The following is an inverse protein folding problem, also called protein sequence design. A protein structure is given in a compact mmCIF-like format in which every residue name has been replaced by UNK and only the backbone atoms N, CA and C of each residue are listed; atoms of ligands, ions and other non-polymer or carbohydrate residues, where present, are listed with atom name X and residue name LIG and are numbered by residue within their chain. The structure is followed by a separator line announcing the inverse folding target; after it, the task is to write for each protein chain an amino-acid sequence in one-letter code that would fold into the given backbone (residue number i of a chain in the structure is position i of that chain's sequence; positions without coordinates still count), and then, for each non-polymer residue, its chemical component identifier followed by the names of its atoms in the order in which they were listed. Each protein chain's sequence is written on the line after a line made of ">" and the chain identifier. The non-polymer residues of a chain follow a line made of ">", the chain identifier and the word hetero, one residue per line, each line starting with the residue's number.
data_IF_428427610823
#
_entry.id   IF_428427610823
#
_cell.length_a   1.000
_cell.length_b   1.000
_cell.length_c   1.000
_cell.angle_alpha   90.00
_cell.angle_beta   90.00
_cell.angle_gamma   90.00
#
_symmetry.space_group_name_H-M   'P 1'
#
loop_
_entity.id
_entity.type
_entity.pdbx_description
1 polymer ?
#
# COMPACT_ATOMS: atom_id res chain seq x y z
N UNK A 1 -27.56 -42.23 35.72
CA UNK A 1 -27.17 -40.92 36.55
C UNK A 1 -26.37 -40.40 36.89
N UNK A 2 -26.12 -39.66 35.65
CA UNK A 2 -24.30 -38.88 35.66
C UNK A 2 -24.56 -37.48 35.60
N UNK A 3 -23.95 -37.08 36.71
CA UNK A 3 -24.26 -35.32 36.66
C UNK A 3 -23.30 -34.48 36.17
N UNK A 4 -23.24 -33.67 35.45
CA UNK A 4 -22.79 -32.45 34.47
C UNK A 4 -22.04 -31.36 35.73
N UNK A 5 -20.55 -31.18 35.33
CA UNK A 5 -19.86 -30.20 36.04
C UNK A 5 -20.62 -29.14 35.30
N UNK A 6 -20.64 -27.92 36.48
CA UNK A 6 -20.93 -26.76 36.23
C UNK A 6 -19.83 -25.61 35.26
N UNK A 7 -20.61 -25.33 34.59
CA UNK A 7 -19.21 -24.00 34.49
C UNK A 7 -18.99 -22.66 35.30
N UNK A 8 -17.86 -22.38 35.79
CA UNK A 8 -17.21 -21.38 36.07
C UNK A 8 -17.46 -19.88 35.16
N UNK A 9 -17.94 -18.83 35.26
CA UNK A 9 -18.32 -17.60 34.83
C UNK A 9 -16.72 -17.23 35.36
N UNK A 10 -16.17 -17.02 34.22
CA UNK A 10 -15.07 -16.11 34.46
C UNK A 10 -15.46 -14.92 34.36
N UNK A 11 -15.19 -14.08 35.30
CA UNK A 11 -15.21 -12.77 35.60
C UNK A 11 -14.15 -11.95 34.71
N UNK A 12 -14.71 -10.93 34.29
CA UNK A 12 -14.42 -9.72 33.13
C UNK A 12 -12.96 -8.67 34.10
N UNK A 13 -12.47 -8.54 33.85
CA UNK A 13 -11.70 -7.43 35.09
C UNK A 13 -11.73 -6.60 33.88
N UNK A 14 -11.86 -5.13 33.79
CA UNK A 14 -12.45 -4.33 33.26
C UNK A 14 -11.60 -2.98 33.38
N UNK A 15 -11.09 -3.06 34.86
CA UNK A 15 -10.05 -2.11 35.58
C UNK A 15 -8.34 -2.00 35.23
N UNK A 16 -8.38 -2.47 33.96
CA UNK A 16 -6.58 -2.47 33.70
C UNK A 16 -6.12 -1.39 33.14
N UNK A 17 -7.00 -0.69 32.29
CA UNK A 17 -7.02 0.31 31.11
C UNK A 17 -6.87 1.84 31.60
N UNK A 18 -6.60 1.86 32.80
CA UNK A 18 -7.08 3.27 33.18
C UNK A 18 -5.74 3.71 34.21
N UNK A 19 -4.93 3.31 34.21
CA UNK A 19 -3.49 3.86 35.21
C UNK A 19 -2.14 3.85 34.66
N UNK A 20 -2.52 4.42 33.27
CA UNK A 20 -0.95 5.12 32.80
C UNK A 20 -1.02 6.80 32.20
N UNK A 21 -1.35 7.42 33.72
CA UNK A 21 -1.09 8.57 33.75
C UNK A 21 0.93 8.84 33.91
N UNK A 22 1.14 9.28 32.76
CA UNK A 22 2.37 9.53 32.46
C UNK A 22 2.88 10.74 33.50
N UNK A 23 3.31 11.24 34.44
CA UNK A 23 4.18 12.54 35.12
C UNK A 23 4.79 13.01 34.41
N UNK A 24 4.83 13.91 33.31
CA UNK A 24 5.32 14.98 32.60
C UNK A 24 5.95 15.70 33.52
N UNK A 25 7.38 15.50 33.89
CA UNK A 25 8.35 16.59 34.63
C UNK A 25 9.13 17.52 33.66
N UNK A 26 8.56 18.98 34.07
CA UNK A 26 9.00 19.90 33.91
C UNK A 26 10.29 19.98 33.53
N UNK A 27 10.99 20.37 32.06
CA UNK A 27 12.50 20.94 32.02
C UNK A 27 13.27 20.64 30.48
N UNK A 28 13.30 21.38 29.66
CA UNK A 28 14.00 22.20 28.66
C UNK A 28 12.91 21.65 27.46
N UNK A 29 12.69 22.99 27.13
CA UNK A 29 12.90 22.77 25.62
C UNK A 29 13.78 23.40 25.09
N UNK A 30 14.29 22.21 23.60
CA UNK A 30 15.67 23.03 22.68
C UNK A 30 14.50 24.04 22.39
N UNK A 31 15.24 25.25 22.03
CA UNK A 31 14.72 26.25 20.68
C UNK A 31 15.13 25.49 19.10
N UNK A 32 14.52 24.88 18.48
CA UNK A 32 14.67 24.28 17.19
C UNK A 32 14.18 25.93 16.50
N UNK A 33 14.92 26.72 15.97
CA UNK A 33 15.08 27.85 15.13
C UNK A 33 15.31 27.12 13.87
N UNK A 34 14.76 26.32 13.38
CA UNK A 34 15.18 25.82 12.04
C UNK A 34 14.09 27.04 10.85
N UNK A 35 14.58 27.52 10.39
CA UNK A 35 13.74 28.36 9.04
C UNK A 35 13.49 27.23 8.22
N UNK A 36 12.53 26.54 8.20
CA UNK A 36 11.65 25.47 6.91
C UNK A 36 11.12 26.82 5.97
N UNK A 37 12.18 26.84 4.81
CA UNK A 37 11.44 27.55 4.07
C UNK A 37 10.79 27.16 3.25
N UNK A 38 9.42 27.63 3.52
CA UNK A 38 8.13 26.84 2.96
C UNK A 38 8.19 26.30 1.67
N UNK A 39 7.79 25.16 1.29
CA UNK A 39 8.06 24.55 0.16
C UNK A 39 7.20 25.65 -1.07
N UNK A 40 7.78 26.05 -2.15
CA UNK A 40 6.92 27.32 -2.94
C UNK A 40 5.49 26.79 -2.87
N UNK A 41 4.88 27.65 -2.96
CA UNK A 41 3.57 27.65 -2.67
C UNK A 41 2.51 27.06 -3.63
N UNK A 42 2.72 25.63 -4.36
CA UNK A 42 1.66 25.10 -5.56
C UNK A 42 0.92 25.62 -5.77
N UNK A 43 1.17 26.23 -7.10
CA UNK A 43 0.14 27.10 -7.76
C UNK A 43 -1.27 27.18 -7.30
N UNK A 44 -2.07 27.77 -7.23
CA UNK A 44 -3.71 27.42 -6.99
C UNK A 44 -4.08 26.80 -7.91
N UNK A 45 -4.02 25.40 -8.12
CA UNK A 45 -4.87 25.32 -9.64
C UNK A 45 -6.45 25.55 -9.61
N UNK A 46 -6.20 26.40 -10.11
CA UNK A 46 -8.26 26.58 -10.76
C UNK A 46 -8.91 24.99 -10.28
N UNK A 47 -9.87 25.12 -9.46
CA UNK A 47 -10.26 23.29 -8.51
C UNK A 47 -11.17 22.84 -9.63
N UNK A 48 -10.77 22.72 -10.52
CA UNK A 48 -11.62 21.99 -11.90
C UNK A 48 -11.14 20.42 -11.11
N UNK A 49 -12.41 19.86 -11.57
CA UNK A 49 -12.76 18.72 -11.38
C UNK A 49 -12.11 17.75 -12.53
N UNK A 50 -11.02 16.41 -12.11
CA UNK A 50 -11.13 15.77 -12.88
C UNK A 50 -11.65 14.43 -13.30
N UNK A 51 -12.32 13.96 -13.76
CA UNK A 51 -12.70 12.44 -13.97
C UNK A 51 -11.89 11.76 -15.04
N UNK A 52 -11.29 10.43 -14.59
CA UNK A 52 -11.20 9.14 -15.35
C UNK A 52 -11.62 8.40 -15.04
N UNK A 53 -11.89 6.81 -16.38
CA UNK A 53 -12.45 6.22 -16.33
C UNK A 53 -11.41 4.73 -16.65
N UNK A 54 -11.45 3.75 -15.84
CA UNK A 54 -10.70 2.68 -16.30
C UNK A 54 -10.98 1.62 -17.28
N UNK A 55 -12.19 1.57 -17.86
CA UNK A 55 -12.37 1.35 -19.13
C UNK A 55 -11.88 1.82 -20.52
N UNK A 56 -11.90 3.55 -20.20
CA UNK A 56 -11.35 4.37 -21.42
C UNK A 56 -9.78 4.26 -21.48
N UNK A 57 -9.11 4.16 -19.88
CA UNK A 57 -7.67 4.85 -20.32
C UNK A 57 -7.29 3.69 -20.49
N UNK A 58 -6.13 4.08 -21.59
CA UNK A 58 -5.32 3.28 -22.01
C UNK A 58 -4.50 2.31 -21.40
N UNK A 59 -4.44 1.14 -21.65
CA UNK A 59 -3.27 -0.13 -21.15
C UNK A 59 -1.73 0.08 -21.84
N UNK A 60 -0.96 -0.30 -20.92
CA UNK A 60 0.43 -0.74 -21.13
C UNK A 60 0.56 -1.70 -20.24
N UNK A 61 1.82 -1.64 -20.47
CA UNK A 61 2.69 -3.70 -20.07
C UNK A 61 3.62 -2.45 -18.83
N UNK A 62 3.52 -2.75 -18.00
CA UNK A 62 4.73 -2.17 -17.08
C UNK A 62 5.71 -3.21 -16.33
N UNK A 63 6.56 -2.65 -15.95
CA UNK A 63 7.73 -3.05 -15.70
C UNK A 63 7.87 -3.97 -14.98
N UNK A 64 7.00 -4.54 -14.13
CA UNK A 64 6.14 -5.66 -13.14
C UNK A 64 5.91 -6.61 -13.92
N UNK A 65 5.16 -6.46 -15.11
CA UNK A 65 4.22 -7.48 -16.23
C UNK A 65 3.14 -7.62 -15.95
N UNK A 66 2.54 -6.45 -15.03
CA UNK A 66 1.08 -6.12 -14.70
C UNK A 66 0.33 -5.37 -16.29
N UNK A 67 -0.63 -5.70 -16.55
CA UNK A 67 -1.43 -4.55 -17.48
C UNK A 67 -2.09 -3.04 -16.48
N UNK A 68 -1.25 -1.57 -16.51
CA UNK A 68 -1.58 -1.04 -15.85
C UNK A 68 -2.23 0.40 -16.73
N UNK A 69 -3.38 0.74 -16.21
CA UNK A 69 -4.21 1.84 -16.82
C UNK A 69 -4.01 3.01 -15.67
N UNK A 70 -3.40 4.23 -16.20
CA UNK A 70 -3.07 5.41 -15.41
C UNK A 70 -4.85 6.14 -15.17
N UNK A 71 -4.92 6.23 -13.96
CA UNK A 71 -6.32 6.82 -13.61
C UNK A 71 -5.86 8.42 -13.34
N UNK A 72 -5.33 9.01 -12.48
CA UNK A 72 -4.45 9.84 -11.62
C UNK A 72 -2.97 9.88 -11.65
N UNK A 73 -2.40 10.67 -11.96
CA UNK A 73 -0.79 11.19 -11.83
C UNK A 73 -0.30 12.33 -12.10
N UNK A 74 1.54 12.44 -12.49
CA UNK A 74 1.44 13.66 -12.55
C UNK A 74 1.44 14.15 -14.50
N UNK A 75 1.21 13.30 -14.97
CA UNK A 75 0.80 13.88 -16.50
C UNK A 75 -0.63 13.91 -16.98
N UNK A 76 -1.63 13.67 -16.04
CA UNK A 76 -2.98 13.62 -16.10
C UNK A 76 -3.18 14.78 -15.85
N UNK A 77 -2.89 15.11 -14.24
CA UNK A 77 -3.49 16.25 -13.40
C UNK A 77 -2.41 16.91 -12.68
N UNK A 78 -1.14 16.10 -12.78
CA UNK A 78 -0.02 17.62 -12.10
C UNK A 78 0.25 17.19 -10.88
N UNK A 79 -0.34 16.10 -10.21
CA UNK A 79 -0.39 15.78 -8.51
C UNK A 79 0.83 15.40 -8.84
N UNK A 80 1.27 15.57 -7.40
CA UNK A 80 2.68 15.21 -7.23
C UNK A 80 2.83 13.78 -6.10
N UNK A 81 1.28 14.68 -5.15
CA UNK A 81 1.68 13.82 -4.01
C UNK A 81 0.62 12.42 -4.06
N UNK A 82 0.13 11.80 -4.96
CA UNK A 82 -0.29 10.46 -5.07
C UNK A 82 -0.44 10.42 -6.50
N UNK A 83 -0.98 9.23 -6.90
CA UNK A 83 -1.02 8.31 -8.05
C UNK A 83 -2.10 7.37 -7.90
N UNK A 84 -2.77 6.86 -8.66
CA UNK A 84 -4.05 5.99 -8.98
C UNK A 84 -3.98 5.63 -10.13
N UNK A 85 -3.96 4.15 -10.10
CA UNK A 85 -3.64 3.27 -11.73
C UNK A 85 -4.72 1.96 -11.06
N UNK A 86 -5.23 1.19 -12.66
CA UNK A 86 -5.78 0.62 -11.99
C UNK A 86 -4.77 -1.20 -12.74
N UNK A 87 -4.61 -1.78 -12.19
CA UNK A 87 -3.82 -2.89 -12.61
C UNK A 87 -4.48 -4.05 -12.50
N UNK A 88 -3.95 -4.84 -13.59
CA UNK A 88 -4.51 -6.18 -14.16
C UNK A 88 -3.66 -6.87 -14.08
N UNK A 89 -3.37 -8.29 -13.69
CA UNK A 89 -2.69 -9.43 -13.59
C UNK A 89 -3.20 -10.94 -13.98
N UNK A 90 -3.10 -11.22 -15.15
CA UNK A 90 -3.97 -12.37 -15.93
C UNK A 90 -3.73 -13.95 -15.14
N UNK A 91 -4.73 -14.65 -15.86
CA UNK A 91 -4.95 -15.43 -14.55
C UNK A 91 -3.54 -16.58 -14.31
N UNK A 92 -3.45 -16.95 -13.41
CA UNK A 92 -2.66 -17.93 -13.50
C UNK A 92 -0.74 -16.91 -13.34
N UNK A 93 -0.84 -15.86 -14.06
CA UNK A 93 0.14 -15.06 -14.41
C UNK A 93 0.71 -14.33 -12.64
N UNK A 94 1.88 -13.90 -12.74
CA UNK A 94 2.63 -13.59 -11.70
C UNK A 94 3.26 -12.04 -11.66
N UNK A 95 3.51 -11.25 -11.40
CA UNK A 95 4.31 -9.96 -11.31
C UNK A 95 5.75 -10.50 -11.06
N UNK A 96 7.00 -10.01 -11.85
CA UNK A 96 7.94 -9.60 -11.62
C UNK A 96 8.70 -8.94 -10.14
N UNK A 97 9.51 -9.77 -9.06
CA UNK A 97 10.00 -9.18 -8.34
C UNK A 97 10.06 -7.65 -8.46
N UNK A 98 9.63 -7.04 -7.72
CA UNK A 98 10.36 -5.38 -7.92
C UNK A 98 10.18 -4.58 -6.46
N UNK A 99 10.38 -3.16 -6.39
CA UNK A 99 10.42 -2.37 -5.57
C UNK A 99 9.91 -0.79 -5.90
N UNK A 100 9.25 -0.09 -5.41
CA UNK A 100 9.02 1.56 -5.04
C UNK A 100 9.96 2.22 -4.19
N UNK A 101 10.83 2.49 -5.00
CA UNK A 101 11.96 3.85 -4.25
C UNK A 101 11.26 5.06 -3.73
N UNK A 102 11.45 5.08 -2.46
CA UNK A 102 10.65 6.83 -1.60
C UNK A 102 9.23 6.82 -1.98
N UNK A 103 8.40 5.42 -2.06
CA UNK A 103 6.85 5.52 -2.51
C UNK A 103 6.75 4.43 -1.99
N UNK A 104 5.16 4.98 -0.86
CA UNK A 104 4.53 3.76 -0.54
C UNK A 104 3.26 3.65 -1.55
N UNK A 105 2.98 2.14 -1.51
CA UNK A 105 2.20 1.79 -2.54
C UNK A 105 0.80 1.32 -1.73
N UNK A 106 -0.21 1.23 -2.27
CA UNK A 106 -1.41 -0.05 -1.59
C UNK A 106 -2.22 -0.93 -2.54
N UNK A 107 -2.44 -1.89 -2.56
CA UNK A 107 -2.95 -2.41 -3.33
C UNK A 107 -4.48 -2.45 -2.98
N UNK A 108 -5.67 -2.43 -3.42
CA UNK A 108 -7.07 -2.67 -2.98
C UNK A 108 -7.50 -3.45 -4.10
N UNK A 109 -7.69 -4.72 -3.98
CA UNK A 109 -8.03 -5.74 -4.43
C UNK A 109 -9.98 -5.51 -5.14
N UNK A 110 -10.01 -5.40 -6.48
CA UNK A 110 -11.28 -5.02 -6.74
C UNK A 110 -12.03 -6.82 -7.18
N UNK A 111 -11.04 -7.65 -7.85
CA UNK A 111 -11.93 -8.89 -8.47
C UNK A 111 -10.58 -9.77 -8.17
N UNK A 112 -11.11 -11.42 -8.55
CA UNK A 112 -10.50 -12.50 -8.73
C UNK A 112 -9.70 -12.78 -7.55
N UNK A 113 -8.60 -13.32 -6.84
CA UNK A 113 -7.52 -13.57 -5.72
C UNK A 113 -6.40 -13.89 -6.18
N UNK A 114 -5.75 -13.56 -5.08
CA UNK A 114 -3.92 -12.93 -5.81
C UNK A 114 -3.36 -13.99 -4.62
N UNK A 115 -1.94 -14.32 -4.43
CA UNK A 115 -1.24 -14.49 -3.73
C UNK A 115 0.28 -13.03 -3.68
N UNK A 116 -0.33 -12.34 -2.45
CA UNK A 116 1.10 -11.52 -3.07
C UNK A 116 2.26 -11.51 -2.09
N UNK A 117 2.76 -10.82 -2.21
CA UNK A 117 4.42 -11.35 -1.53
C UNK A 117 4.64 -9.72 -1.31
N UNK A 118 5.75 -9.34 0.28
CA UNK A 118 5.98 -7.94 0.02
C UNK A 118 7.42 -8.67 1.64
N UNK A 119 8.10 -8.23 0.99
CA UNK A 119 9.92 -8.53 1.82
C UNK A 119 9.29 -10.12 1.94
N UNK A 120 9.41 -10.87 3.50
CA UNK A 120 9.52 -12.38 3.38
C UNK A 120 7.90 -12.56 3.90
N UNK A 121 6.94 -11.73 3.93
CA UNK A 121 5.69 -12.17 4.09
C UNK A 121 4.49 -12.27 2.95
N UNK A 122 3.88 -13.26 2.92
CA UNK A 122 3.20 -13.54 1.97
C UNK A 122 1.80 -13.84 2.42
N UNK A 123 0.71 -13.68 1.45
CA UNK A 123 -0.88 -14.31 2.46
C UNK A 123 -1.49 -13.88 0.82
N UNK A 124 -2.73 -14.30 1.03
CA UNK A 124 -3.88 -14.65 0.19
C UNK A 124 -4.83 -13.12 0.00
N UNK A 125 -4.90 -12.90 -1.12
CA UNK A 125 -6.08 -11.84 -1.00
C UNK A 125 -7.28 -11.45 -1.82
N UNK A 126 -8.51 -11.39 -1.35
CA UNK A 126 -9.35 -11.41 -2.35
C UNK A 126 -10.58 -9.83 -2.18
N UNK A 127 -11.42 -9.53 -3.36
CA UNK A 127 -11.93 -8.41 -3.29
C UNK A 127 -12.34 -7.45 -2.31
N UNK A 128 -12.20 -6.34 -2.11
CA UNK A 128 -12.05 -5.43 -0.68
C UNK A 128 -10.37 -5.72 0.27
N UNK A 129 -9.98 -6.40 -0.09
CA UNK A 129 -8.93 -6.33 0.65
C UNK A 129 -7.77 -5.46 0.90
N UNK A 130 -7.51 -4.84 1.28
CA UNK A 130 -6.00 -3.63 1.26
C UNK A 130 -4.91 -4.34 1.88
N UNK A 131 -3.75 -4.02 0.98
CA UNK A 131 -2.27 -4.30 1.28
C UNK A 131 -1.46 -3.00 1.07
N UNK A 132 -1.03 -2.78 2.58
CA UNK A 132 0.24 -1.69 2.41
C UNK A 132 1.41 -2.40 2.31
N UNK A 133 2.24 -1.66 1.55
CA UNK A 133 3.53 -2.07 0.93
C UNK A 133 4.34 -1.00 0.89
N UNK A 134 5.36 -0.63 2.11
CA UNK A 134 6.34 0.33 1.95
C UNK A 134 7.63 0.90 1.24
N UNK A 135 7.61 1.65 1.36
CA UNK A 135 8.82 2.33 0.22
C UNK A 135 9.77 1.50 0.54
N UNK A 136 10.65 0.96 -0.60
CA UNK A 136 11.59 0.29 -1.03
C UNK A 136 11.83 -1.14 -0.57
N UNK A 137 10.56 -1.63 -0.03
CA UNK A 137 10.18 -2.76 0.21
C UNK A 137 10.40 -3.98 -0.97
N UNK A 138 11.06 -4.97 -1.67
CA UNK A 138 10.08 -5.51 -2.65
C UNK A 138 8.85 -6.07 -2.53
N UNK A 139 8.39 -6.55 -3.43
CA UNK A 139 7.07 -7.16 -4.00
C UNK A 139 6.80 -7.68 -5.45
N UNK A 140 5.73 -8.79 -5.07
CA UNK A 140 5.08 -9.42 -6.21
C UNK A 140 3.86 -9.66 -6.00
N UNK A 141 3.18 -10.12 -6.80
CA UNK A 141 1.96 -10.45 -6.70
C UNK A 141 1.63 -11.49 -7.97
N UNK A 142 0.82 -12.60 -7.59
CA UNK A 142 0.43 -13.47 -8.31
C UNK A 142 -1.07 -13.89 -8.66
N UNK A 143 -1.82 -14.05 -9.49
CA UNK A 143 -3.24 -14.46 -10.17
C UNK A 143 -3.72 -15.93 -9.62
N UNK A 144 -4.36 -15.96 -8.56
CA UNK A 144 -4.96 -17.20 -8.11
C UNK A 144 -6.07 -17.59 -9.20
N UNK A 145 -6.31 -19.14 -9.70
CA UNK A 145 -7.19 -19.78 -10.12
C UNK A 145 -7.14 -19.46 -11.81
N UNK A 146 -8.72 -19.53 -12.13
CA UNK A 146 -8.74 -19.47 -13.78
C UNK A 146 -9.41 -17.75 -14.22
N UNK A 147 -9.24 -16.71 -13.49
CA UNK A 147 -9.90 -15.71 -13.90
C UNK A 147 -8.66 -14.24 -13.09
N UNK A 148 -8.38 -13.32 -14.51
CA UNK A 148 -7.82 -12.16 -13.93
C UNK A 148 -7.87 -11.67 -12.45
N UNK A 149 -6.75 -11.65 -11.84
CA UNK A 149 -6.90 -10.57 -10.55
C UNK A 149 -6.94 -8.91 -11.00
N UNK A 150 -7.77 -8.49 -10.36
CA UNK A 150 -7.81 -6.62 -10.83
C UNK A 150 -7.74 -5.83 -9.21
N UNK A 151 -6.96 -4.73 -9.50
CA UNK A 151 -6.94 -4.13 -8.40
C UNK A 151 -6.47 -2.64 -8.74
N UNK A 152 -6.63 -1.69 -7.52
CA UNK A 152 -6.26 -0.22 -7.59
C UNK A 152 -4.67 -0.47 -7.20
N UNK A 153 -3.47 0.26 -7.32
CA UNK A 153 -2.71 0.62 -7.20
C UNK A 153 -2.55 2.18 -6.98
N UNK A 154 -2.42 2.76 -5.06
CA UNK A 154 -2.78 3.58 -5.02
C UNK A 154 -1.22 4.44 -4.52
N UNK A 155 -0.02 5.14 -4.77
CA UNK A 155 1.33 5.40 -4.73
C UNK A 155 1.49 6.92 -3.28
N UNK A 156 2.40 6.80 -2.90
CA UNK A 156 2.53 8.26 -2.24
C UNK A 156 3.74 8.49 -1.86
N UNK A 157 4.65 9.38 -2.22
CA UNK A 157 4.12 10.35 -3.31
C UNK A 157 3.78 9.51 -4.45
N UNK A 158 3.29 10.12 -5.66
CA UNK A 158 2.95 9.40 -6.59
C UNK A 158 4.00 9.28 -7.72
N UNK A 159 3.61 7.63 -7.99
CA UNK A 159 4.67 6.84 -9.04
C UNK A 159 5.40 7.63 -9.88
N UNK A 160 6.54 7.11 -9.73
CA UNK A 160 7.73 7.49 -10.71
C UNK A 160 8.30 6.56 -11.44
N UNK A 161 8.81 6.33 -12.94
CA UNK A 161 9.23 5.12 -13.43
C UNK A 161 10.46 4.84 -13.21
N UNK A 162 11.30 5.85 -12.64
CA UNK A 162 12.66 5.95 -12.59
C UNK A 162 12.73 5.07 -11.09
N UNK A 163 11.80 5.23 -10.54
CA UNK A 163 11.86 4.81 -8.59
C UNK A 163 11.23 3.29 -8.97
N UNK A 164 11.07 2.77 -10.08
CA UNK A 164 10.49 1.79 -10.16
C UNK A 164 11.50 0.60 -10.46
N UNK A 165 11.89 -0.14 -9.33
CA UNK A 165 13.18 -0.90 -9.76
C UNK A 165 12.85 -2.49 -10.08
N UNK A 166 12.98 -3.22 -10.83
CA UNK A 166 12.93 -4.71 -11.30
C UNK A 166 14.59 -5.37 -10.01
N UNK A 167 14.20 -6.56 -9.78
CA UNK A 167 14.36 -7.34 -8.84
C UNK A 167 14.69 -8.73 -9.18
N UNK A 168 16.08 -9.24 -9.40
CA UNK A 168 16.08 -10.84 -9.57
C UNK A 168 15.51 -11.80 -8.21
N UNK A 169 14.94 -12.70 -8.50
CA UNK A 169 14.82 -13.71 -7.12
C UNK A 169 15.84 -13.59 -5.95
N UNK A 170 17.28 -14.03 -6.73
CA UNK A 170 18.55 -13.87 -5.84
C UNK A 170 18.62 -13.02 -4.69
N UNK A 171 18.39 -11.64 -5.51
CA UNK A 171 18.02 -10.03 -4.48
C UNK A 171 17.01 -10.28 -3.40
N UNK A 172 15.98 -11.04 -3.21
CA UNK A 172 14.93 -10.69 -2.89
C UNK A 172 15.60 -11.23 -0.78
N UNK A 173 15.96 -12.13 -0.76
CA UNK A 173 16.81 -13.04 0.05
C UNK A 173 17.75 -12.87 0.68
N UNK A 174 17.38 -12.00 2.17
CA UNK A 174 18.38 -11.12 3.05
C UNK A 174 18.66 -9.91 2.71
N UNK A 175 18.23 -9.24 2.33
CA UNK A 175 18.26 -7.81 2.32
C UNK A 175 17.76 -6.56 2.89
N UNK A 176 16.76 -7.15 3.87
CA UNK A 176 15.99 -6.21 4.46
C UNK A 176 17.00 -5.20 6.33
N UNK A 177 16.76 -4.42 5.93
CA UNK A 177 17.47 -4.06 7.22
C UNK A 177 16.39 -4.49 8.58
#
# INVERSE_FOLDING_TARGET
>A
MLTRPERERASTSTDAVLQATVALSAGHKPAFRGFVKDPPRARAHAAAMFVSNAREAEPFVAPDLSEIRVLVDRATVGVASVSLAHATVAAGAETVWHRLQATDEIYFVLSGRGLVSVGDESGEVGPGDAVWIPAGVPQKIRALGSVPLTFLCACGPAYLPERDQRMGEAAVIGAWP
#
